data_IF_209733412995
#
_entry.id   IF_209733412995
#
_cell.length_a   1.000
_cell.length_b   1.000
_cell.length_c   1.000
_cell.angle_alpha   90.00
_cell.angle_beta   90.00
_cell.angle_gamma   90.00
#
_symmetry.space_group_name_H-M   'P 1'
#
loop_
_entity.id
_entity.type
_entity.pdbx_description
1 polymer ?
#
# COMPACT_ATOMS: atom_id res chain seq x y z
N UNK A 1 24.99 36.16 -28.52
CA UNK A 1 26.67 35.67 -28.72
C UNK A 1 26.97 36.09 -29.96
N UNK A 2 26.63 35.69 -31.42
CA UNK A 2 27.14 36.56 -32.62
C UNK A 2 27.50 37.57 -32.64
N UNK A 3 26.29 39.09 -32.41
CA UNK A 3 26.35 40.21 -32.16
C UNK A 3 27.64 40.96 -31.51
N UNK A 4 27.59 40.70 -30.05
CA UNK A 4 28.63 40.75 -29.31
C UNK A 4 30.62 40.92 -29.81
N UNK A 5 29.83 39.43 -31.00
CA UNK A 5 31.58 38.88 -31.26
C UNK A 5 31.58 39.92 -32.10
N UNK A 6 30.35 40.27 -33.09
CA UNK A 6 31.01 40.76 -34.67
C UNK A 6 31.27 42.83 -34.36
N UNK A 7 30.39 43.26 -33.38
CA UNK A 7 30.90 44.49 -32.40
C UNK A 7 32.42 44.71 -32.17
N UNK A 8 32.86 43.46 -31.48
CA UNK A 8 34.13 43.42 -31.06
C UNK A 8 35.12 43.62 -32.23
N UNK A 9 35.05 42.33 -33.01
CA UNK A 9 35.50 42.34 -34.36
C UNK A 9 35.70 43.78 -34.93
N UNK A 10 34.54 44.32 -35.03
CA UNK A 10 34.42 45.76 -35.62
C UNK A 10 35.12 47.01 -34.87
N UNK A 11 34.92 47.07 -33.56
CA UNK A 11 35.77 47.92 -33.04
C UNK A 11 37.08 47.82 -33.41
N UNK A 12 37.79 46.37 -33.20
CA UNK A 12 39.05 46.22 -33.44
C UNK A 12 39.71 46.78 -34.96
N UNK A 13 38.58 46.65 -36.44
CA UNK A 13 38.78 47.05 -37.02
C UNK A 13 39.01 48.10 -37.49
N UNK A 14 38.08 49.50 -36.93
CA UNK A 14 38.23 50.68 -36.86
C UNK A 14 39.57 51.19 -35.83
N UNK A 15 39.72 50.49 -34.37
CA UNK A 15 41.05 50.92 -34.14
C UNK A 15 42.14 50.69 -35.09
N UNK A 16 41.84 49.33 -35.69
CA UNK A 16 43.37 49.16 -36.25
C UNK A 16 43.41 49.74 -37.58
N UNK A 17 42.46 50.54 -38.25
CA UNK A 17 42.04 51.10 -39.37
C UNK A 17 42.86 52.80 -39.15
N UNK A 18 42.49 53.32 -37.48
CA UNK A 18 42.53 54.50 -37.12
C UNK A 18 44.24 54.88 -36.70
N UNK A 19 44.85 53.64 -36.61
CA UNK A 19 46.14 53.27 -36.29
C UNK A 19 46.96 53.29 -37.51
N UNK A 20 46.37 52.21 -38.52
CA UNK A 20 47.02 52.32 -40.15
C UNK A 20 47.19 54.02 -40.76
N UNK A 21 46.07 54.69 -40.72
CA UNK A 21 45.83 56.02 -41.11
C UNK A 21 46.95 56.77 -40.21
N UNK A 22 47.30 57.14 -39.07
CA UNK A 22 47.93 57.76 -38.41
C UNK A 22 49.17 56.75 -38.03
N UNK A 23 49.96 56.02 -38.74
CA UNK A 23 51.13 55.53 -38.93
C UNK A 23 52.26 56.20 -38.95
N UNK A 24 52.06 57.11 -39.38
CA UNK A 24 53.34 57.93 -39.17
C UNK A 24 53.54 59.21 -37.98
N UNK A 25 52.23 59.24 -36.80
CA UNK A 25 52.53 59.52 -35.61
C UNK A 25 52.85 58.73 -34.69
N UNK A 26 52.26 57.35 -35.09
CA UNK A 26 52.63 56.80 -34.31
C UNK A 26 53.94 56.16 -34.51
N UNK A 27 54.75 56.05 -35.06
CA UNK A 27 56.34 55.98 -35.31
C UNK A 27 56.92 56.94 -34.95
N UNK A 28 56.73 57.83 -34.55
CA UNK A 28 57.30 59.06 -34.55
C UNK A 28 58.08 59.00 -33.34
N UNK A 29 59.46 59.16 -33.16
CA UNK A 29 60.08 59.05 -31.97
C UNK A 29 59.99 60.18 -30.84
N UNK A 30 60.17 59.72 -29.84
CA UNK A 30 59.80 60.89 -28.54
C UNK A 30 60.34 60.80 -27.24
N UNK A 31 61.43 61.82 -26.94
CA UNK A 31 62.01 61.13 -25.24
C UNK A 31 61.21 60.88 -24.59
N UNK A 32 61.38 59.36 -24.28
CA UNK A 32 60.52 59.03 -22.98
C UNK A 32 61.34 59.06 -21.39
N UNK A 33 61.25 59.27 -20.79
CA UNK A 33 61.87 59.22 -19.67
C UNK A 33 61.05 58.42 -18.20
N UNK A 34 62.10 57.18 -18.23
CA UNK A 34 61.18 55.67 -17.32
C UNK A 34 62.17 56.42 -16.31
N UNK A 35 61.58 57.68 -15.37
CA UNK A 35 61.67 57.84 -13.93
C UNK A 35 62.82 58.87 -13.72
N UNK A 36 63.94 57.51 -14.02
CA UNK A 36 65.88 58.16 -13.75
C UNK A 36 66.50 57.55 -15.44
N UNK A 37 66.05 57.01 -15.99
CA UNK A 37 66.36 56.66 -18.15
C UNK A 37 65.21 57.62 -18.45
N UNK A 38 66.42 58.10 -19.73
CA UNK A 38 65.54 59.06 -21.02
C UNK A 38 65.95 58.25 -21.83
N UNK A 39 64.91 57.45 -22.95
CA UNK A 39 64.93 57.04 -24.35
C UNK A 39 64.27 57.75 -25.18
N UNK A 40 64.67 57.55 -26.60
CA UNK A 40 64.39 57.77 -28.02
C UNK A 40 63.46 56.60 -27.84
N UNK A 41 61.46 56.78 -28.34
CA UNK A 41 60.95 55.45 -28.64
C UNK A 41 59.91 56.02 -29.17
N UNK A 42 59.24 55.35 -30.27
CA UNK A 42 57.90 55.40 -30.19
C UNK A 42 57.04 55.58 -29.61
N UNK A 43 56.34 56.08 -28.88
CA UNK A 43 55.22 56.00 -27.38
C UNK A 43 54.27 55.74 -28.09
N UNK A 44 53.77 55.97 -29.22
CA UNK A 44 52.66 55.37 -30.01
C UNK A 44 52.38 53.67 -30.44
N UNK A 45 53.88 52.82 -30.77
CA UNK A 45 54.18 51.45 -30.66
C UNK A 45 53.75 50.80 -29.43
N UNK A 46 54.24 51.52 -28.42
CA UNK A 46 54.68 50.87 -27.23
C UNK A 46 53.01 51.13 -26.87
N UNK A 47 52.48 51.88 -26.98
CA UNK A 47 50.91 52.02 -26.42
C UNK A 47 49.96 50.78 -27.21
N UNK A 48 50.48 51.22 -28.36
CA UNK A 48 49.29 50.04 -29.35
C UNK A 48 49.54 48.67 -28.99
N UNK A 49 50.89 48.08 -28.73
CA UNK A 49 51.57 46.94 -28.19
C UNK A 49 50.70 46.52 -27.32
N UNK A 50 50.88 47.41 -26.26
CA UNK A 50 50.72 46.96 -24.87
C UNK A 50 48.60 46.83 -24.69
N UNK A 51 48.20 47.85 -25.53
CA UNK A 51 46.66 47.74 -25.98
C UNK A 51 46.32 46.47 -26.80
N UNK A 52 46.85 46.09 -27.54
CA UNK A 52 47.17 44.44 -28.61
C UNK A 52 46.78 43.45 -27.54
N UNK A 53 48.37 43.59 -26.54
CA UNK A 53 48.05 42.46 -25.31
C UNK A 53 47.24 42.61 -24.10
N UNK A 54 46.70 43.97 -24.19
CA UNK A 54 45.80 43.43 -23.06
C UNK A 54 44.46 43.06 -23.33
N UNK A 55 44.19 43.09 -24.58
CA UNK A 55 42.99 43.07 -25.48
C UNK A 55 42.79 41.27 -25.54
N UNK A 56 44.18 41.01 -26.03
CA UNK A 56 44.44 39.65 -26.12
C UNK A 56 43.98 38.71 -24.77
N UNK A 57 44.95 39.11 -23.82
CA UNK A 57 44.43 38.44 -22.44
C UNK A 57 42.99 39.03 -22.05
N UNK A 58 42.11 39.97 -22.13
CA UNK A 58 40.81 39.88 -21.81
C UNK A 58 39.83 39.32 -22.83
N UNK A 59 40.37 38.79 -24.05
CA UNK A 59 39.56 38.31 -24.95
C UNK A 59 39.82 36.32 -24.61
N UNK A 60 41.01 35.85 -24.26
CA UNK A 60 41.37 34.47 -23.68
C UNK A 60 40.27 34.74 -22.73
N UNK A 61 40.19 35.63 -21.24
CA UNK A 61 39.38 35.83 -19.94
C UNK A 61 38.10 35.33 -20.48
N UNK A 62 37.57 36.21 -21.54
CA UNK A 62 36.44 36.03 -21.82
C UNK A 62 35.97 34.90 -22.31
N UNK A 63 36.46 34.50 -23.03
CA UNK A 63 36.45 33.27 -23.59
C UNK A 63 36.27 31.81 -22.83
N UNK A 64 37.37 32.07 -21.63
CA UNK A 64 36.99 30.74 -20.66
C UNK A 64 35.96 30.97 -19.60
N UNK A 65 35.79 32.09 -19.21
CA UNK A 65 34.64 32.45 -18.41
C UNK A 65 33.17 31.61 -18.94
N UNK A 66 33.35 31.93 -20.40
CA UNK A 66 32.31 31.22 -21.17
C UNK A 66 32.22 29.95 -21.36
N UNK A 67 32.84 29.37 -21.24
CA UNK A 67 33.14 27.85 -21.16
C UNK A 67 32.80 26.96 -20.00
N UNK A 68 32.91 27.79 -18.41
CA UNK A 68 32.43 26.87 -17.26
C UNK A 68 31.15 26.91 -17.51
N UNK A 69 30.18 28.00 -17.65
CA UNK A 69 28.78 27.72 -17.75
C UNK A 69 28.09 26.70 -18.72
N UNK A 70 29.06 26.25 -19.55
CA UNK A 70 28.56 25.31 -20.17
C UNK A 70 28.63 24.16 -19.64
N UNK A 71 29.84 24.09 -19.54
CA UNK A 71 30.45 22.50 -18.64
C UNK A 71 29.34 22.58 -17.55
N UNK A 72 29.27 23.50 -16.88
CA UNK A 72 28.11 23.40 -15.42
C UNK A 72 26.50 22.69 -15.80
N UNK A 73 26.42 23.75 -16.93
CA UNK A 73 24.96 22.74 -17.57
C UNK A 73 24.62 21.63 -17.74
N UNK A 74 25.91 21.08 -19.03
CA UNK A 74 25.99 19.72 -18.69
C UNK A 74 25.79 18.75 -17.78
N UNK A 75 26.52 19.27 -16.65
CA UNK A 75 26.83 18.57 -15.42
C UNK A 75 24.90 18.67 -14.09
N UNK A 76 24.85 19.63 -14.39
CA UNK A 76 23.21 19.88 -14.13
C UNK A 76 22.16 19.20 -14.67
N UNK A 77 22.18 19.00 -16.08
CA UNK A 77 21.25 17.82 -16.66
C UNK A 77 21.87 16.80 -16.47
N UNK A 78 22.82 16.28 -16.19
CA UNK A 78 23.21 14.66 -16.11
C UNK A 78 23.23 14.32 -14.93
N UNK A 79 22.86 15.66 -13.59
CA UNK A 79 22.90 15.07 -12.44
C UNK A 79 21.28 14.70 -12.06
N UNK A 80 20.82 15.70 -12.61
CA UNK A 80 19.02 15.62 -13.23
C UNK A 80 18.61 14.10 -13.41
N UNK A 81 19.36 14.12 -14.54
CA UNK A 81 18.92 12.48 -15.59
C UNK A 81 18.96 11.72 -14.12
N UNK A 82 20.04 11.34 -13.70
CA UNK A 82 20.48 10.27 -12.70
C UNK A 82 20.01 10.74 -11.75
N UNK A 83 19.38 11.50 -11.13
CA UNK A 83 18.30 11.45 -10.14
C UNK A 83 17.12 10.91 -10.26
N UNK A 84 16.50 11.35 -11.57
CA UNK A 84 15.46 10.84 -11.99
C UNK A 84 15.27 9.34 -12.27
N UNK A 85 16.53 8.44 -13.24
CA UNK A 85 16.36 7.23 -12.97
C UNK A 85 16.48 6.58 -11.98
N UNK A 86 17.02 7.32 -10.36
CA UNK A 86 17.12 6.27 -9.13
C UNK A 86 14.98 6.63 -8.85
N UNK A 87 14.94 8.23 -8.95
CA UNK A 87 14.08 8.30 -8.52
C UNK A 87 12.77 7.06 -9.34
N UNK A 88 12.33 7.27 -10.53
CA UNK A 88 11.74 6.21 -11.29
C UNK A 88 12.16 4.66 -10.69
N UNK A 89 13.07 4.45 -10.69
CA UNK A 89 13.31 2.88 -10.02
C UNK A 89 13.06 2.96 -8.89
N UNK A 90 12.96 3.66 -7.84
CA UNK A 90 12.36 3.70 -6.50
C UNK A 90 11.10 3.78 -6.36
N UNK A 91 10.10 4.30 -7.52
CA UNK A 91 8.80 4.51 -7.69
C UNK A 91 8.30 3.23 -8.57
N UNK A 92 9.19 3.09 -9.28
CA UNK A 92 9.00 1.18 -9.63
C UNK A 92 8.91 0.05 -8.55
N UNK A 93 10.07 0.38 -7.94
CA UNK A 93 10.18 -0.83 -6.44
C UNK A 93 8.64 -0.65 -5.49
N UNK A 94 8.60 0.80 -5.41
CA UNK A 94 7.25 1.04 -4.52
C UNK A 94 5.65 0.67 -5.16
N UNK A 95 6.04 1.05 -6.35
CA UNK A 95 4.36 0.04 -7.23
C UNK A 95 4.46 -1.19 -7.09
N UNK A 96 5.66 -1.92 -7.52
CA UNK A 96 5.48 -3.39 -7.23
C UNK A 96 5.17 -3.85 -5.82
N UNK A 97 5.91 -2.97 -4.66
CA UNK A 97 5.36 -3.61 -3.37
C UNK A 97 4.01 -3.34 -2.79
N UNK A 98 3.45 -2.34 -3.16
CA UNK A 98 1.98 -2.05 -3.15
C UNK A 98 1.07 -2.88 -3.77
N UNK A 99 0.98 -3.04 -5.04
CA UNK A 99 0.75 -4.28 -5.98
C UNK A 99 0.95 -5.39 -4.92
N UNK A 100 1.88 -6.13 -4.73
CA UNK A 100 2.12 -7.20 -3.83
C UNK A 100 1.23 -7.46 -2.43
N UNK A 101 1.46 -6.25 -1.96
CA UNK A 101 0.20 -6.28 -0.61
C UNK A 101 -0.87 -6.02 -1.20
N UNK A 102 -1.63 -5.71 -2.12
CA UNK A 102 -3.34 -5.32 -2.20
C UNK A 102 -3.29 -6.74 -2.66
N UNK A 103 -2.70 -7.48 -3.61
CA UNK A 103 -2.43 -8.72 -3.44
C UNK A 103 -2.53 -9.85 -2.87
N UNK A 104 -2.21 -9.79 -1.97
CA UNK A 104 -1.87 -10.40 -0.50
C UNK A 104 -3.56 -9.89 0.43
N UNK A 105 -3.59 -9.29 0.52
CA UNK A 105 -4.74 -8.42 1.23
C UNK A 105 -6.27 -9.28 0.37
N UNK A 106 -6.25 -9.20 -1.06
CA UNK A 106 -7.05 -9.82 -1.62
C UNK A 106 -7.77 -11.39 -1.81
N UNK A 107 -6.34 -11.67 -1.51
CA UNK A 107 -6.09 -13.26 -1.54
C UNK A 107 -6.62 -13.21 0.05
N UNK A 108 -6.35 -12.88 1.11
CA UNK A 108 -7.17 -12.78 2.16
C UNK A 108 -8.40 -12.88 2.71
N UNK A 109 -8.90 -11.84 2.05
CA UNK A 109 -10.02 -11.42 1.98
C UNK A 109 -10.73 -12.59 1.38
N UNK A 110 -10.53 -12.84 0.05
CA UNK A 110 -11.33 -13.50 -0.40
C UNK A 110 -11.31 -15.37 0.26
N UNK A 111 -10.41 -15.73 1.26
CA UNK A 111 -10.35 -16.81 1.26
C UNK A 111 -10.78 -16.51 2.84
N UNK A 112 -11.21 -15.43 3.40
CA UNK A 112 -11.96 -15.23 4.86
C UNK A 112 -13.22 -15.23 4.51
N UNK A 113 -13.96 -14.88 3.11
CA UNK A 113 -15.08 -14.72 2.48
C UNK A 113 -15.40 -16.60 2.02
N UNK A 114 -14.50 -17.11 1.47
CA UNK A 114 -14.78 -18.48 1.46
C UNK A 114 -15.18 -19.13 2.61
N UNK A 115 -14.02 -19.11 3.92
CA UNK A 115 -14.20 -19.54 5.19
C UNK A 115 -16.12 -19.33 5.73
N UNK A 116 -16.11 -17.94 5.61
CA UNK A 116 -17.19 -17.43 6.14
C UNK A 116 -18.75 -18.04 5.62
N UNK A 117 -18.64 -18.62 4.49
CA UNK A 117 -19.80 -18.85 3.68
C UNK A 117 -19.51 -20.54 3.71
N UNK A 118 -18.82 -21.09 3.82
CA UNK A 118 -18.56 -22.71 4.33
C UNK A 118 -19.22 -22.89 5.93
N UNK A 119 -18.77 -21.77 6.43
CA UNK A 119 -19.43 -22.30 8.20
C UNK A 119 -20.75 -21.84 7.85
N UNK A 120 -21.75 -20.49 7.54
CA UNK A 120 -22.72 -20.51 7.54
C UNK A 120 -23.61 -21.79 6.80
N UNK A 121 -22.71 -22.19 5.27
CA UNK A 121 -23.51 -23.24 4.67
C UNK A 121 -23.81 -24.77 5.43
N UNK A 122 -22.81 -24.63 6.94
CA UNK A 122 -22.67 -25.76 7.98
C UNK A 122 -23.58 -25.01 8.94
N UNK A 123 -23.68 -24.53 9.22
CA UNK A 123 -24.90 -23.93 10.27
C UNK A 123 -26.28 -23.75 9.76
N UNK A 124 -26.34 -23.21 8.30
CA UNK A 124 -27.87 -23.49 7.93
C UNK A 124 -28.37 -25.32 7.49
N UNK A 125 -27.19 -25.91 7.20
CA UNK A 125 -27.28 -27.42 7.22
C UNK A 125 -27.29 -27.83 8.59
N UNK A 126 -26.58 -27.63 9.85
CA UNK A 126 -26.88 -27.78 11.37
C UNK A 126 -28.04 -27.38 11.32
N UNK A 127 -29.31 -26.46 11.13
CA UNK A 127 -30.41 -25.66 11.73
C UNK A 127 -31.87 -26.42 10.56
N UNK A 128 -31.32 -26.90 9.84
CA UNK A 128 -32.30 -27.85 8.81
C UNK A 128 -32.64 -29.20 9.28
N UNK A 129 -31.23 -29.54 9.72
CA UNK A 129 -31.58 -30.70 10.59
C UNK A 129 -32.14 -30.86 11.72
N UNK A 130 -31.84 -29.99 12.51
CA UNK A 130 -32.74 -29.93 13.71
C UNK A 130 -33.93 -29.34 13.62
N UNK A 131 -34.59 -28.43 12.97
CA UNK A 131 -35.73 -28.27 12.39
C UNK A 131 -36.35 -29.56 11.95
N UNK A 132 -35.90 -31.02 11.32
CA UNK A 132 -36.44 -31.63 10.76
C UNK A 132 -36.57 -32.67 12.11
N UNK A 133 -35.71 -33.04 13.28
CA UNK A 133 -35.56 -33.69 14.14
C UNK A 133 -36.98 -33.09 15.21
N UNK A 134 -36.93 -31.77 15.75
CA UNK A 134 -37.94 -31.03 16.20
C UNK A 134 -39.58 -32.02 15.16
N UNK A 135 -39.64 -31.42 14.13
CA UNK A 135 -40.53 -31.95 13.53
C UNK A 135 -41.10 -33.47 13.81
N UNK A 136 -39.53 -34.21 13.60
CA UNK A 136 -40.56 -35.58 13.87
C UNK A 136 -40.79 -36.00 15.30
N UNK A 137 -40.21 -35.20 15.94
CA UNK A 137 -40.39 -35.86 17.62
C UNK A 137 -42.00 -35.09 18.26
N UNK A 138 -41.81 -33.79 17.34
CA UNK A 138 -43.23 -33.12 17.34
C UNK A 138 -44.80 -34.29 16.48
N UNK A 139 -43.97 -34.64 15.79
CA UNK A 139 -45.38 -36.05 14.89
C UNK A 139 -45.52 -37.07 16.05
N UNK A 140 -44.06 -37.88 16.57
CA UNK A 140 -44.26 -38.95 17.49
C UNK A 140 -45.34 -38.49 18.83
N UNK A 141 -45.09 -37.74 19.19
CA UNK A 141 -45.39 -36.92 19.90
C UNK A 141 -47.25 -36.42 20.02
N UNK A 142 -47.42 -36.24 18.66
CA UNK A 142 -48.74 -36.21 18.81
C UNK A 142 -49.50 -37.91 18.18
N UNK A 143 -48.38 -38.59 17.37
CA UNK A 143 -49.42 -40.26 17.22
C UNK A 143 -49.39 -40.32 18.56
N UNK A 144 -48.30 -40.31 19.33
CA UNK A 144 -48.79 -41.33 21.12
C UNK A 144 -49.80 -40.68 21.71
N UNK A 145 -50.28 -39.23 21.74
CA UNK A 145 -51.59 -38.46 21.97
C UNK A 145 -52.60 -38.91 21.36
N UNK A 146 -52.61 -38.98 20.18
CA UNK A 146 -53.96 -40.11 19.39
C UNK A 146 -53.87 -41.49 19.77
N UNK A 147 -52.83 -42.14 20.07
CA UNK A 147 -52.99 -43.30 20.03
C UNK A 147 -53.40 -43.59 21.72
N UNK A 148 -53.29 -43.18 22.77
CA UNK A 148 -53.56 -42.89 24.18
C UNK A 148 -55.57 -42.27 23.89
N UNK A 149 -55.53 -41.54 23.39
CA UNK A 149 -56.99 -40.94 22.81
C UNK A 149 -57.63 -42.24 22.73
N UNK A 150 -57.17 -42.96 21.07
CA UNK A 150 -58.11 -43.93 20.66
C UNK A 150 -57.99 -45.05 21.93
N UNK A 151 -57.10 -45.21 22.72
CA UNK A 151 -56.79 -46.42 23.71
C UNK A 151 -58.25 -45.88 24.42
N UNK A 152 -58.26 -44.48 24.93
CA UNK A 152 -59.48 -44.32 26.03
C UNK A 152 -60.64 -44.69 24.73
N UNK A 153 -61.02 -44.03 23.99
CA UNK A 153 -62.32 -44.59 23.54
C UNK A 153 -62.61 -46.05 23.18
N UNK A 154 -61.70 -46.58 22.49
CA UNK A 154 -61.70 -48.51 22.72
C UNK A 154 -62.12 -48.62 24.38
N UNK A 155 -61.48 -48.26 25.45
CA UNK A 155 -61.59 -48.59 26.61
C UNK A 155 -62.92 -48.20 27.38
N UNK A 156 -63.15 -47.01 26.68
CA UNK A 156 -64.96 -47.08 26.79
C UNK A 156 -65.96 -48.23 25.92
N UNK A 157 -65.53 -48.53 24.55
CA UNK A 157 -66.33 -48.75 24.19
C UNK A 157 -66.64 -50.65 24.30
N UNK A 158 -65.41 -50.96 25.04
CA UNK A 158 -65.29 -52.36 26.13
C UNK A 158 -65.44 -52.04 27.09
N UNK A 159 -66.10 -51.24 27.40
CA UNK A 159 -66.36 -50.88 29.09
C UNK A 159 -68.30 -50.42 29.15
N UNK A 160 -69.06 -50.99 29.09
CA UNK A 160 -70.25 -50.68 29.53
C UNK A 160 -71.24 -52.30 28.88
N UNK A 161 -72.84 -52.45 29.65
CA UNK A 161 -72.66 -53.57 30.46
C UNK A 161 -73.82 -54.34 29.91
N UNK A 162 -74.20 -55.75 30.30
CA UNK A 162 -75.32 -56.16 31.51
C UNK A 162 -75.22 -57.80 31.47
N UNK A 163 -74.80 -57.85 32.11
CA UNK A 163 -75.86 -59.50 33.09
C UNK A 163 -75.50 -59.29 34.63
N UNK A 164 -76.50 -59.79 35.25
CA UNK A 164 -76.62 -59.44 36.97
C UNK A 164 -77.25 -60.60 37.70
N UNK A 165 -76.98 -61.38 38.83
CA UNK A 165 -77.14 -62.31 39.47
C UNK A 165 -76.88 -64.05 38.82
N UNK A 166 -76.09 -65.22 39.60
CA UNK A 166 -76.21 -65.14 41.03
C UNK A 166 -75.60 -66.60 41.04
N UNK A 167 -75.35 -67.27 42.24
CA UNK A 167 -75.06 -66.55 43.88
C UNK A 167 -74.06 -67.70 44.40
N UNK A 168 -73.05 -67.69 44.98
CA UNK A 168 -72.86 -67.69 46.31
C UNK A 168 -73.21 -69.57 46.33
N UNK A 169 -72.80 -70.29 47.59
CA UNK A 169 -72.36 -69.98 49.00
C UNK A 169 -71.18 -71.53 49.09
N UNK A 170 -69.58 -70.90 49.90
CA UNK A 170 -69.76 -70.55 51.11
C UNK A 170 -69.43 -72.28 51.79
N UNK A 171 -68.93 -72.01 53.51
CA UNK A 171 -67.30 -72.51 53.58
C UNK A 171 -67.24 -73.30 54.69
N UNK A 172 -66.11 -73.69 54.72
CA UNK A 172 -65.37 -74.04 56.06
C UNK A 172 -64.57 -73.13 56.85
N UNK A 173 -64.82 -72.81 57.91
CA UNK A 173 -63.75 -71.77 58.91
C UNK A 173 -63.03 -73.04 60.33
N UNK A 174 -62.08 -72.84 61.18
CA UNK A 174 -61.66 -72.71 62.51
C UNK A 174 -59.94 -73.00 62.56
N UNK A 175 -59.42 -71.36 62.50
CA UNK A 175 -59.07 -70.48 63.71
C UNK A 175 -57.55 -71.19 64.43
N UNK A 176 -56.64 -70.57 64.22
CA UNK A 176 -56.26 -69.43 65.02
C UNK A 176 -55.52 -69.96 66.40
N UNK A 177 -54.28 -69.53 66.64
CA UNK A 177 -54.03 -67.75 67.27
C UNK A 177 -52.47 -68.10 66.92
N UNK A 178 -51.76 -66.49 66.95
CA UNK A 178 -50.34 -65.64 67.32
C UNK A 178 -49.73 -65.39 68.22
N UNK A 179 -48.95 -64.63 68.36
CA UNK A 179 -48.00 -63.64 68.10
C UNK A 179 -46.36 -63.08 68.46
N UNK A 180 -46.39 -62.20 68.25
CA UNK A 180 -45.29 -61.71 68.51
C UNK A 180 -43.58 -61.87 67.30
N UNK A 181 -42.35 -61.10 67.35
CA UNK A 181 -42.44 -59.57 67.40
C UNK A 181 -41.79 -59.00 66.37
N UNK A 182 -41.38 -57.60 66.41
CA UNK A 182 -41.27 -56.68 65.14
C UNK A 182 -39.36 -56.24 65.58
N UNK A 183 -38.82 -54.88 64.62
CA UNK A 183 -37.98 -55.03 63.62
C UNK A 183 -36.38 -54.58 64.30
N UNK A 184 -35.47 -53.44 62.98
CA UNK A 184 -35.12 -53.53 61.65
C UNK A 184 -34.18 -53.59 61.52
N UNK A 185 -33.92 -52.95 60.42
CA UNK A 185 -32.48 -52.17 59.69
C UNK A 185 -31.75 -52.99 58.30
N UNK A 186 -30.72 -52.55 57.53
CA UNK A 186 -30.66 -50.97 57.43
C UNK A 186 -29.67 -50.79 56.01
N UNK A 187 -29.94 -49.58 55.40
CA UNK A 187 -28.94 -48.88 54.28
C UNK A 187 -27.85 -49.14 53.55
N UNK A 188 -28.33 -48.90 52.22
CA UNK A 188 -26.93 -48.90 51.27
C UNK A 188 -26.70 -50.16 50.31
N UNK A 189 -26.46 -50.08 48.79
CA UNK A 189 -25.32 -49.26 48.43
C UNK A 189 -26.66 -49.42 47.29
#
# INVERSE_FOLDING_TARGET
>A
MRARLLILVLVILAVAGFAAQNWAEINRSTTLTFGVVQADAPLGLILLTLLGIALLVFAASAATLRTQHLVESRQHAKALHAQRELADKAEASRFTDLRQMLDVHLRESRQRDTLASTEMDKALAQHQRELRNQLEQMYHLLTGRLTEIERRLDGRQMRDPLDTRAETVMPTRIDEPAPRHIPPGRERV
#
